data_IF_904827618162
#
_entry.id   IF_904827618162
#
_cell.length_a   1.000
_cell.length_b   1.000
_cell.length_c   1.000
_cell.angle_alpha   90.00
_cell.angle_beta   90.00
_cell.angle_gamma   90.00
#
_symmetry.space_group_name_H-M   'P 1'
#
loop_
_entity.id
_entity.type
_entity.pdbx_description
1 polymer ?
#
# COMPACT_ATOMS: atom_id res chain seq x y z
N UNK A 1 -23.01 -8.24 2.18
CA UNK A 1 -23.19 -6.90 1.32
C UNK A 1 -22.07 -6.62 -0.04
N UNK A 2 -22.40 -6.33 -1.15
CA UNK A 2 -21.57 -6.13 -1.94
C UNK A 2 -20.84 -4.85 -1.83
N UNK A 3 -19.36 -4.80 -2.23
CA UNK A 3 -18.72 -3.86 -1.89
C UNK A 3 -18.56 -2.83 -3.24
N UNK A 4 -18.52 -1.61 -3.26
CA UNK A 4 -18.73 -0.69 -4.46
C UNK A 4 -17.80 0.53 -3.92
N UNK A 5 -17.25 1.73 -4.65
CA UNK A 5 -16.93 2.87 -4.37
C UNK A 5 -17.57 3.37 -3.15
N UNK A 6 -19.24 3.56 -3.43
CA UNK A 6 -19.96 4.20 -3.07
C UNK A 6 -19.64 4.04 -0.83
N UNK A 7 -20.68 2.51 -0.78
CA UNK A 7 -20.11 2.06 0.52
C UNK A 7 -18.41 2.16 1.43
N UNK A 8 -17.81 1.95 0.32
CA UNK A 8 -16.32 2.12 0.52
C UNK A 8 -15.90 3.30 0.84
N UNK A 9 -16.59 4.18 0.45
CA UNK A 9 -16.29 5.52 0.54
C UNK A 9 -16.94 5.79 2.16
N UNK A 10 -18.16 5.55 2.05
CA UNK A 10 -18.89 5.99 3.32
C UNK A 10 -18.08 5.43 4.60
N UNK A 11 -17.61 4.01 4.12
CA UNK A 11 -16.87 3.22 6.03
C UNK A 11 -15.92 4.36 5.72
N UNK A 12 -14.99 4.91 4.55
CA UNK A 12 -13.60 5.10 5.05
C UNK A 12 -13.94 7.01 5.66
N UNK A 13 -14.88 7.48 5.33
CA UNK A 13 -15.05 9.11 5.53
C UNK A 13 -15.81 8.65 7.00
N UNK A 14 -16.16 7.79 7.53
CA UNK A 14 -16.78 7.31 9.05
C UNK A 14 -15.30 7.29 10.05
N UNK A 15 -14.21 6.86 9.14
CA UNK A 15 -12.71 6.77 10.03
C UNK A 15 -12.61 8.14 10.45
N UNK A 16 -11.95 8.22 11.80
CA UNK A 16 -11.46 9.28 12.28
C UNK A 16 -9.82 9.62 12.01
N UNK A 17 -9.35 10.87 11.25
CA UNK A 17 -7.98 10.51 10.59
C UNK A 17 -7.62 10.30 9.74
N UNK A 18 -8.98 9.74 8.57
CA UNK A 18 -8.47 9.48 7.38
C UNK A 18 -9.22 11.15 5.97
N UNK A 19 -8.68 11.45 5.46
CA UNK A 19 -8.77 11.78 4.03
C UNK A 19 -9.09 11.12 2.70
N UNK A 20 -10.62 11.06 2.30
CA UNK A 20 -10.74 10.03 1.27
C UNK A 20 -11.50 10.94 0.32
N UNK A 21 -10.67 10.70 -0.96
CA UNK A 21 -11.14 11.55 -2.80
C UNK A 21 -10.75 10.29 -3.34
N UNK A 22 -11.90 11.10 -4.02
CA UNK A 22 -12.14 9.80 -5.07
C UNK A 22 -11.44 9.97 -6.60
N UNK A 23 -10.69 9.24 -6.92
CA UNK A 23 -9.53 9.56 -8.15
C UNK A 23 -10.38 7.92 -9.44
N UNK A 24 -10.92 8.45 -10.26
CA UNK A 24 -11.92 7.70 -11.33
C UNK A 24 -12.30 6.51 -10.48
N UNK A 25 -11.69 5.23 -11.16
CA UNK A 25 -12.77 3.84 -10.63
C UNK A 25 -12.11 3.42 -9.12
N UNK A 26 -11.11 4.70 -8.72
CA UNK A 26 -11.00 3.98 -7.48
C UNK A 26 -11.00 4.93 -6.05
N UNK A 27 -10.77 4.92 -5.00
CA UNK A 27 -10.60 5.45 -3.87
C UNK A 27 -9.00 6.34 -3.24
N UNK A 28 -8.29 7.30 -2.96
CA UNK A 28 -7.35 7.51 -2.34
C UNK A 28 -7.91 7.80 -0.74
N UNK A 29 -6.92 7.59 0.37
CA UNK A 29 -7.16 7.67 1.19
C UNK A 29 -6.02 8.16 1.87
N UNK A 30 -5.80 8.94 2.31
CA UNK A 30 -4.22 9.57 3.43
C UNK A 30 -4.65 9.69 4.49
N UNK A 31 -3.69 9.02 5.37
CA UNK A 31 -3.69 9.36 6.91
C UNK A 31 -2.81 10.65 7.43
N UNK A 32 -2.83 10.78 8.66
CA UNK A 32 -2.27 11.94 8.98
C UNK A 32 -0.65 11.75 9.24
N UNK A 33 -0.20 10.82 8.80
CA UNK A 33 1.45 10.59 8.89
C UNK A 33 2.06 10.95 7.52
N UNK A 34 0.78 11.20 6.46
CA UNK A 34 1.09 11.67 4.87
C UNK A 34 1.45 10.37 3.91
N UNK A 35 0.70 9.35 4.56
CA UNK A 35 1.05 8.19 4.07
C UNK A 35 -0.27 8.13 2.61
N UNK A 36 -0.41 7.37 1.59
CA UNK A 36 -1.61 7.58 0.56
C UNK A 36 -1.72 5.93 0.14
N UNK A 37 -2.85 5.70 0.52
CA UNK A 37 -3.42 4.25 0.03
C UNK A 37 -4.25 4.41 -1.12
N UNK A 38 -4.31 3.78 -1.93
CA UNK A 38 -5.33 3.55 -3.36
C UNK A 38 -6.56 2.43 -2.66
N UNK A 39 -7.65 2.85 -2.89
CA UNK A 39 -8.62 1.56 -2.32
C UNK A 39 -9.32 1.53 -3.78
N UNK A 40 -9.40 0.19 -4.46
CA UNK A 40 -10.23 -0.65 -5.30
C UNK A 40 -10.99 -1.48 -5.36
N UNK A 41 -11.95 -1.72 -5.68
CA UNK A 41 -13.36 -2.98 -5.57
C UNK A 41 -13.62 -3.43 -6.85
N UNK A 42 -12.88 -4.98 -6.64
CA UNK A 42 -13.03 -5.42 -8.34
C UNK A 42 -13.88 -6.20 -8.16
N UNK A 43 -14.15 -7.58 -8.92
CA UNK A 43 -15.21 -8.18 -8.69
C UNK A 43 -15.20 -9.50 -7.57
N UNK A 44 -13.76 -9.88 -7.19
CA UNK A 44 -13.41 -11.39 -6.34
C UNK A 44 -12.52 -10.30 -5.16
N UNK A 45 -12.03 -9.24 -5.48
CA UNK A 45 -11.34 -8.65 -3.80
C UNK A 45 -11.38 -7.02 -4.40
N UNK A 46 -10.93 -6.61 -3.10
CA UNK A 46 -10.89 -4.97 -2.69
C UNK A 46 -9.51 -5.53 -2.92
N UNK A 47 -8.58 -4.71 -3.18
CA UNK A 47 -7.31 -4.06 -3.21
C UNK A 47 -7.32 -2.61 -2.61
N UNK A 48 -6.15 -2.47 -1.54
CA UNK A 48 -5.75 -1.47 -0.97
C UNK A 48 -4.12 -1.63 -1.51
N UNK A 49 -3.50 -0.43 -1.96
CA UNK A 49 -2.08 -0.41 -2.01
C UNK A 49 -1.53 1.67 -1.91
N UNK A 50 0.07 1.30 -1.75
CA UNK A 50 0.44 2.19 -1.37
C UNK A 50 1.72 2.04 -1.94
N UNK A 51 1.81 3.02 -2.64
CA UNK A 51 3.54 3.78 -3.82
C UNK A 51 4.42 3.73 -2.28
N UNK A 52 5.58 2.79 -2.32
CA UNK A 52 6.68 3.04 -1.32
C UNK A 52 8.25 3.80 -2.44
N UNK A 53 8.19 3.96 -3.30
CA UNK A 53 9.84 4.73 -3.88
C UNK A 53 9.84 3.92 -5.32
N UNK A 54 10.64 4.67 -5.94
CA UNK A 54 11.10 3.98 -7.62
C UNK A 54 11.94 2.96 -7.41
N UNK A 55 12.18 1.92 -8.21
CA UNK A 55 13.35 0.76 -8.41
C UNK A 55 14.21 1.36 -8.79
N UNK A 56 14.57 2.53 -9.51
CA UNK A 56 15.87 3.29 -9.71
C UNK A 56 16.46 4.17 -8.16
N UNK A 57 15.95 4.00 -7.71
CA UNK A 57 16.37 4.76 -6.48
C UNK A 57 17.14 3.48 -5.19
N UNK A 58 16.88 2.04 -5.63
CA UNK A 58 17.60 1.00 -5.06
C UNK A 58 19.01 0.38 -5.66
N UNK A 59 20.22 0.46 -4.70
CA UNK A 59 21.54 0.26 -5.47
C UNK A 59 21.42 -1.08 -5.99
N UNK A 60 21.13 -1.84 -5.02
CA UNK A 60 21.08 -3.78 -5.12
C UNK A 60 19.52 -4.21 -5.17
N UNK A 61 19.10 -4.22 -6.63
CA UNK A 61 17.81 -4.50 -6.83
C UNK A 61 17.52 -6.02 -6.31
N UNK A 62 18.12 -6.70 -6.64
CA UNK A 62 18.47 -8.25 -6.22
C UNK A 62 18.36 -8.55 -4.93
N UNK A 63 19.22 -7.63 -4.14
CA UNK A 63 19.77 -7.89 -2.58
C UNK A 63 18.19 -7.81 -1.89
N UNK A 64 17.72 -6.59 -2.58
CA UNK A 64 16.00 -5.97 -2.03
C UNK A 64 15.32 -7.02 -2.11
N UNK A 65 15.02 -7.70 -3.96
CA UNK A 65 14.04 -8.34 -3.84
C UNK A 65 14.23 -9.74 -3.29
N UNK A 66 15.68 -10.41 -3.09
CA UNK A 66 15.66 -11.32 -2.00
C UNK A 66 15.47 -11.20 -0.54
N UNK A 67 15.69 -9.60 0.13
CA UNK A 67 15.01 -9.56 1.10
C UNK A 67 13.83 -9.57 1.39
N UNK A 68 12.88 -9.05 0.73
CA UNK A 68 11.54 -8.82 0.52
C UNK A 68 10.63 -10.55 0.25
N UNK A 69 11.26 -11.20 -0.43
CA UNK A 69 10.85 -12.93 -0.80
C UNK A 69 11.44 -13.28 1.05
N UNK A 70 12.37 -13.11 1.58
CA UNK A 70 13.05 -14.24 2.66
C UNK A 70 11.77 -13.12 3.85
N UNK A 71 11.42 -12.27 4.27
CA UNK A 71 10.70 -11.40 5.16
C UNK A 71 9.14 -11.81 4.51
N UNK A 72 8.16 -11.53 3.44
CA UNK A 72 7.30 -11.61 3.37
C UNK A 72 5.90 -12.54 4.48
N UNK A 73 6.72 -13.35 5.03
CA UNK A 73 5.86 -14.16 5.65
C UNK A 73 5.79 -12.98 7.32
N UNK A 74 6.45 -11.97 7.68
CA UNK A 74 6.65 -11.48 8.67
C UNK A 74 6.08 -10.46 8.89
N UNK A 75 5.29 -10.14 7.67
CA UNK A 75 4.42 -8.48 8.11
C UNK A 75 2.99 -8.82 7.69
N UNK A 76 2.33 -8.62 8.83
CA UNK A 76 1.13 -9.05 8.71
C UNK A 76 -0.08 -8.73 7.56
N UNK A 77 -0.67 -9.27 6.63
CA UNK A 77 -2.01 -8.19 5.73
C UNK A 77 -1.27 -7.36 4.67
N UNK A 78 0.41 -7.39 4.35
CA UNK A 78 0.64 -6.53 3.35
C UNK A 78 2.07 -7.25 2.34
N UNK A 79 1.93 -7.41 1.38
CA UNK A 79 2.75 -8.16 0.53
C UNK A 79 3.37 -6.51 -0.42
N UNK A 80 4.93 -7.17 -1.06
CA UNK A 80 4.94 -6.38 -1.50
C UNK A 80 5.55 -6.54 -2.72
N UNK A 81 4.91 -5.72 -4.30
CA UNK A 81 4.98 -5.65 -6.02
C UNK A 81 5.76 -5.02 -6.33
N UNK A 82 6.15 -5.02 -7.68
CA UNK A 82 6.63 -4.00 -8.47
C UNK A 82 5.79 -3.77 -9.54
N UNK A 83 5.55 -2.55 -9.63
CA UNK A 83 4.38 -2.11 -10.65
C UNK A 83 4.92 -1.01 -11.63
N UNK A 84 4.99 -1.02 -12.93
CA UNK A 84 5.17 -0.23 -14.13
C UNK A 84 4.02 1.23 -13.59
N UNK A 85 4.03 2.18 -13.12
CA UNK A 85 3.60 3.69 -13.15
C UNK A 85 4.48 4.58 -14.26
N UNK A 86 3.09 5.21 -15.19
CA UNK A 86 3.69 6.01 -15.94
C UNK A 86 5.03 5.60 -16.67
N UNK A 87 5.39 4.68 -16.60
CA UNK A 87 6.30 4.40 -17.17
C UNK A 87 7.77 3.96 -16.08
N UNK A 88 7.69 4.24 -15.42
CA UNK A 88 8.68 3.81 -14.40
C UNK A 88 8.04 2.58 -13.16
N UNK A 89 9.19 2.29 -12.63
CA UNK A 89 9.09 0.80 -12.12
C UNK A 89 8.87 1.69 -10.61
N UNK A 90 7.63 0.73 -9.61
CA UNK A 90 7.80 0.98 -8.21
C UNK A 90 7.56 -0.03 -7.64
N UNK A 91 8.48 0.02 -6.33
CA UNK A 91 7.83 -0.77 -5.51
C UNK A 91 6.94 -0.40 -4.57
N UNK A 92 5.82 -1.08 -4.58
CA UNK A 92 4.28 -1.34 -3.59
C UNK A 92 3.97 -2.38 -3.02
N UNK A 93 3.62 -1.52 -1.64
CA UNK A 93 3.04 -1.98 -0.78
C UNK A 93 1.43 -2.34 -1.31
N UNK A 94 1.15 -3.75 -0.73
CA UNK A 94 -0.51 -4.16 -1.14
C UNK A 94 -0.97 -5.20 0.05
N UNK A 95 -2.19 -4.84 0.12
CA UNK A 95 -3.11 -6.10 0.20
C UNK A 95 -4.22 -6.24 -0.04
N UNK A 96 -4.75 -6.75 -0.13
CA UNK A 96 -6.09 -8.14 -0.63
C UNK A 96 -6.97 -9.08 -0.39
N UNK A 97 -8.12 -8.18 0.32
CA UNK A 97 -9.77 -9.09 0.55
C UNK A 97 -10.21 -9.67 0.18
N UNK A 98 -11.13 -10.30 0.29
CA UNK A 98 -12.20 -10.98 -0.62
C UNK A 98 -13.45 -9.94 -0.49
N UNK A 99 -14.33 -9.64 -1.52
CA UNK A 99 -15.28 -9.07 -1.53
C UNK A 99 -16.26 -9.55 -0.29
N UNK A 100 -16.66 -10.37 0.57
CA UNK A 100 -17.07 -10.88 1.16
C UNK A 100 -16.37 -10.33 2.82
N UNK A 101 -15.16 -9.65 2.40
CA UNK A 101 -14.89 -8.90 4.11
C UNK A 101 -15.98 -8.19 5.00
N UNK A 102 -16.03 -8.24 5.95
CA UNK A 102 -17.11 -6.97 6.80
C UNK A 102 -16.24 -5.43 6.63
N UNK A 103 -17.22 -4.84 6.98
CA UNK A 103 -16.50 -3.11 6.99
C UNK A 103 -15.24 -3.25 8.25
N UNK A 104 -14.73 -4.15 9.28
CA UNK A 104 -13.66 -3.84 10.20
C UNK A 104 -12.73 -4.30 9.57
N UNK A 105 -12.55 -5.40 9.02
CA UNK A 105 -11.83 -6.45 8.22
C UNK A 105 -11.26 -5.22 7.30
N UNK A 106 -12.19 -4.47 6.36
CA UNK A 106 -11.79 -3.34 5.62
C UNK A 106 -10.94 -2.37 6.52
N UNK A 107 -11.54 -1.90 6.97
CA UNK A 107 -10.97 -0.92 7.94
C UNK A 107 -9.54 -1.40 8.34
N UNK A 108 -9.13 -2.37 8.82
CA UNK A 108 -7.87 -3.06 9.60
C UNK A 108 -6.91 -3.17 8.63
N UNK A 109 -7.27 -4.17 7.42
CA UNK A 109 -5.96 -3.93 5.83
C UNK A 109 -5.97 -2.78 5.83
N UNK A 110 -6.50 -1.65 5.94
CA UNK A 110 -6.09 -0.26 5.43
C UNK A 110 -4.93 0.02 6.57
N UNK A 111 -5.52 0.36 7.92
CA UNK A 111 -4.66 0.69 8.99
C UNK A 111 -3.70 -0.12 9.07
N UNK A 112 -3.58 -1.44 8.87
CA UNK A 112 -2.81 -2.04 9.06
C UNK A 112 -1.55 -2.08 7.58
N UNK A 113 -1.84 -1.59 6.20
CA UNK A 113 -1.50 -1.47 5.39
C UNK A 113 -0.49 0.22 5.69
N UNK A 114 -1.37 1.30 6.44
CA UNK A 114 -0.37 2.61 6.41
C UNK A 114 0.74 1.60 7.87
N UNK A 115 0.69 1.47 8.48
CA UNK A 115 1.61 0.93 10.13
C UNK A 115 2.46 -0.12 9.06
N UNK A 116 2.04 -0.62 8.12
CA UNK A 116 3.73 -1.13 7.20
C UNK A 116 4.41 -0.83 6.37
N UNK A 117 3.63 0.40 5.89
CA UNK A 117 4.18 0.97 4.85
C UNK A 117 5.66 1.95 5.48
N UNK A 118 5.36 2.59 6.70
CA UNK A 118 6.34 3.27 7.68
C UNK A 118 7.49 2.05 8.08
N UNK A 119 6.95 1.06 8.53
CA UNK A 119 8.00 -0.13 8.70
C UNK A 119 8.89 -0.59 7.30
N UNK A 120 8.35 -0.19 6.16
CA UNK A 120 9.05 -0.61 5.14
C UNK A 120 9.84 0.08 4.29
N UNK A 121 9.62 1.32 4.59
CA UNK A 121 10.27 2.54 4.43
C UNK A 121 11.58 2.79 5.49
N UNK A 122 11.37 2.17 6.39
CA UNK A 122 12.64 2.19 7.32
C UNK A 122 13.42 0.66 6.84
N UNK A 123 12.88 -0.17 7.22
CA UNK A 123 13.47 -1.40 6.59
C UNK A 123 14.50 -1.23 5.67
N UNK A 124 13.91 -0.60 4.16
CA UNK A 124 14.74 -1.10 3.07
C UNK A 124 15.58 0.92 2.61
N UNK A 125 15.82 1.54 3.13
CA UNK A 125 16.57 2.91 3.40
C UNK A 125 17.94 2.53 3.53
N UNK A 126 18.01 1.44 3.53
CA UNK A 126 19.50 0.91 4.03
C UNK A 126 19.54 0.45 2.49
N UNK A 127 19.17 0.21 1.62
CA UNK A 127 19.23 -0.37 0.07
C UNK A 127 19.37 1.07 -0.40
N UNK A 128 19.25 2.00 -0.32
CA UNK A 128 19.22 3.26 -1.27
C UNK A 128 20.40 4.03 -1.38
N UNK A 129 20.88 4.77 -2.58
CA UNK A 129 22.07 5.46 -3.20
C UNK A 129 22.73 6.49 -1.98
N UNK A 130 23.41 5.86 -0.84
CA UNK A 130 23.84 7.09 -0.09
C UNK A 130 24.29 8.31 -0.99
N UNK A 131 23.57 9.56 -0.77
CA UNK A 131 24.21 10.38 -1.61
C UNK A 131 25.27 10.88 -0.87
N UNK A 132 26.36 10.62 -2.22
CA UNK A 132 27.61 10.75 -2.14
C UNK A 132 27.61 12.38 -1.84
N UNK A 133 28.73 12.26 -0.39
CA UNK A 133 28.96 13.51 0.56
C UNK A 133 30.10 13.95 -0.65
N UNK A 134 30.34 14.43 -1.36
CA UNK A 134 31.43 15.33 -1.81
C UNK A 134 31.64 16.42 -1.04
#
# INVERSE_FOLDING_TARGET
MTWNNENLRQLAENHSGWVVESEGDCLSISNDEGVDAFVYVGEKQIVVESILFPVSQVDDVAALNEMVLQTHQLVPLTAIAIKNIGGENYYVAFGALSVSSKDEVVIEEVETLFSNVGDFLDLFADHFETEGVA
#
